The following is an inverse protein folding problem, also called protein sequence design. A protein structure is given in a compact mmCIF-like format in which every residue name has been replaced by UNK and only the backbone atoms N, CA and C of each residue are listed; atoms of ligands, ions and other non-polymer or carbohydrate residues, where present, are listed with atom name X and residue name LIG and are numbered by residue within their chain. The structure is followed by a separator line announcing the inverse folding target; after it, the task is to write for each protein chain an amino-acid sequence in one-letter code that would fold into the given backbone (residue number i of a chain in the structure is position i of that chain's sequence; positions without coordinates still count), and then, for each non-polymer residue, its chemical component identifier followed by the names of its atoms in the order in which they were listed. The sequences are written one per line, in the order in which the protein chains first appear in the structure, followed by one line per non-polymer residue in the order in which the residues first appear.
data_IF_497437873224
#
_entry.id   IF_497437873224
#
_cell.length_a   1.000
_cell.length_b   1.000
_cell.length_c   1.000
_cell.angle_alpha   90.00
_cell.angle_beta   90.00
_cell.angle_gamma   90.00
#
_symmetry.space_group_name_H-M   'P 1'
#
loop_
_entity.id
_entity.type
_entity.pdbx_description
1 polymer ?
#
# COMPACT_ATOMS: atom_id res chain seq x y z
N UNK A 1 0.82 -12.25 20.16
CA UNK A 1 1.76 -13.23 19.45
C UNK A 1 2.60 -13.69 18.89
N UNK A 2 3.94 -14.76 19.08
CA UNK A 2 4.77 -15.16 18.38
C UNK A 2 5.36 -14.80 17.30
N UNK A 3 6.35 -14.49 16.98
CA UNK A 3 7.10 -14.06 15.79
C UNK A 3 7.29 -14.91 15.22
N UNK A 4 6.76 -15.65 13.77
CA UNK A 4 6.99 -16.87 13.03
C UNK A 4 8.46 -16.60 12.77
N UNK A 5 9.05 -17.89 12.75
CA UNK A 5 10.39 -17.91 12.65
C UNK A 5 10.91 -18.77 11.42
N UNK A 6 9.76 -19.07 11.12
CA UNK A 6 9.86 -19.22 9.02
C UNK A 6 9.30 -17.82 8.41
N UNK A 7 9.64 -17.10 7.84
CA UNK A 7 9.41 -16.17 6.55
C UNK A 7 9.84 -16.13 4.97
N UNK A 8 9.02 -17.25 4.31
CA UNK A 8 8.91 -17.08 3.15
C UNK A 8 8.86 -15.83 2.64
N UNK A 9 9.36 -15.43 1.53
CA UNK A 9 9.22 -13.95 1.07
C UNK A 9 10.56 -13.15 0.91
N UNK A 10 10.48 -11.77 -0.38
CA UNK A 10 11.70 -11.21 -0.34
C UNK A 10 11.86 -9.86 0.49
N UNK A 11 12.69 -10.48 1.28
CA UNK A 11 13.21 -8.77 2.12
C UNK A 11 14.15 -7.90 1.05
N UNK A 12 13.59 -6.50 1.30
CA UNK A 12 14.69 -5.67 1.13
C UNK A 12 14.06 -4.34 2.08
N UNK A 13 15.26 -3.12 2.07
CA UNK A 13 14.54 -1.80 2.01
C UNK A 13 13.54 -1.05 1.91
N UNK A 14 12.74 -0.62 2.82
CA UNK A 14 11.83 0.05 2.71
C UNK A 14 12.38 1.55 1.98
N UNK A 15 11.25 2.01 0.92
CA UNK A 15 12.03 3.03 0.22
C UNK A 15 11.50 4.61 0.73
N UNK A 16 10.19 4.38 1.65
CA UNK A 16 9.46 5.27 2.14
C UNK A 16 9.33 5.23 3.49
N UNK A 17 9.34 6.25 4.42
CA UNK A 17 8.78 5.62 6.12
C UNK A 17 7.73 5.08 5.89
N UNK A 18 6.53 3.63 6.94
CA UNK A 18 5.78 3.38 6.79
C UNK A 18 4.96 4.36 7.80
N UNK A 19 6.02 4.83 8.48
CA UNK A 19 4.49 5.81 9.46
C UNK A 19 4.52 7.17 8.52
N UNK A 20 5.25 7.83 7.73
CA UNK A 20 4.71 8.63 7.02
C UNK A 20 3.73 8.76 6.15
N UNK A 21 3.70 7.54 5.35
CA UNK A 21 2.73 6.93 4.74
C UNK A 21 1.18 6.70 5.56
N UNK A 22 1.02 6.10 6.66
CA UNK A 22 -0.07 6.27 7.19
C UNK A 22 -0.32 7.10 8.28
N UNK A 23 0.66 8.55 8.61
CA UNK A 23 -0.06 9.77 8.91
C UNK A 23 -0.95 10.66 7.98
N UNK A 24 -0.43 10.58 6.68
CA UNK A 24 -1.47 11.77 5.96
C UNK A 24 -2.81 10.71 5.39
N UNK A 25 -4.05 11.71 5.38
CA UNK A 25 -4.94 11.02 4.92
C UNK A 25 -5.14 10.77 3.76
N UNK A 26 -4.42 11.84 2.98
CA UNK A 26 -4.16 11.75 1.10
C UNK A 26 -3.69 10.17 0.95
N UNK A 27 -2.34 10.48 1.43
CA UNK A 27 -1.10 9.18 1.31
C UNK A 27 -1.98 7.47 1.94
N UNK A 28 -2.83 7.61 2.72
CA UNK A 28 -3.64 6.89 3.12
C UNK A 28 -4.46 6.44 1.94
N UNK A 29 -5.46 6.75 1.38
CA UNK A 29 -6.00 6.93 0.39
C UNK A 29 -5.33 6.40 -0.75
N UNK A 30 -4.24 7.33 -1.61
CA UNK A 30 -3.52 6.45 -2.39
C UNK A 30 -2.84 5.25 -2.29
N UNK A 31 -2.71 4.78 -0.75
CA UNK A 31 -1.92 3.50 -0.75
C UNK A 31 -3.09 2.17 -0.66
N UNK A 32 -4.62 2.82 -0.56
CA UNK A 32 -5.55 2.42 -0.28
C UNK A 32 -5.51 1.99 -2.51
N UNK A 33 -5.82 3.11 -3.25
CA UNK A 33 -6.09 2.69 -4.29
C UNK A 33 -4.76 1.47 -5.27
N UNK A 34 -3.66 1.96 -4.90
CA UNK A 34 -2.83 1.04 -5.02
C UNK A 34 -2.69 -0.68 -4.46
N UNK A 35 -3.39 -0.70 -3.25
CA UNK A 35 -3.63 -1.91 -2.73
C UNK A 35 -5.48 -2.21 -2.40
N UNK A 36 -6.28 -2.39 -3.38
CA UNK A 36 -7.63 -1.73 -2.93
C UNK A 36 -8.24 -3.31 -2.48
N UNK A 37 -7.86 -4.33 -2.46
CA UNK A 37 -8.72 -5.57 -1.19
C UNK A 37 -7.14 -5.46 -0.39
N UNK A 38 -6.85 -4.83 0.36
CA UNK A 38 -5.40 -5.26 1.28
C UNK A 38 -6.15 -4.34 2.74
N UNK A 39 -6.28 -5.48 3.76
CA UNK A 39 -6.04 -4.88 5.03
C UNK A 39 -4.44 -4.40 5.58
N UNK A 40 -4.85 -3.43 6.27
CA UNK A 40 -3.49 -3.05 7.49
C UNK A 40 -3.90 -3.43 8.73
N UNK A 41 -3.02 -3.61 9.35
CA UNK A 41 -3.06 -4.19 11.07
C UNK A 41 -1.92 -3.43 11.20
N UNK A 42 -1.39 -3.38 12.87
CA UNK A 42 -0.38 -2.93 13.48
C UNK A 42 -0.28 -4.19 14.33
N UNK A 43 0.96 -4.58 14.38
CA UNK A 43 1.61 -5.57 14.71
C UNK A 43 2.49 -5.04 16.38
N UNK A 44 1.86 -5.58 17.83
CA UNK A 44 2.54 -5.19 18.79
C UNK A 44 3.31 -5.65 18.93
N UNK A 45 4.64 -5.92 19.53
CA UNK A 45 5.75 -6.73 19.76
C UNK A 45 6.30 -6.65 21.65
N UNK A 46 6.13 -7.41 22.11
CA UNK A 46 6.15 -7.21 23.42
C UNK A 46 7.17 -5.92 24.15
N UNK A 47 8.31 -6.22 23.53
CA UNK A 47 9.91 -4.93 23.08
C UNK A 47 9.95 -4.56 22.02
N UNK A 48 9.39 -3.46 21.43
CA UNK A 48 9.85 -3.00 20.41
C UNK A 48 8.50 -1.87 19.62
N UNK A 49 8.94 -1.23 18.68
CA UNK A 49 8.12 -0.37 17.76
C UNK A 49 6.85 -1.30 16.92
N UNK A 50 5.75 -0.66 17.24
CA UNK A 50 4.31 -1.74 16.23
C UNK A 50 5.17 -1.93 14.86
N UNK A 51 5.06 -2.76 14.60
CA UNK A 51 5.14 -3.09 12.81
C UNK A 51 3.75 -2.90 11.82
N UNK A 52 4.12 -3.19 10.93
CA UNK A 52 2.80 -2.55 10.17
C UNK A 52 3.01 -4.49 9.12
N UNK A 53 1.83 -4.82 9.55
CA UNK A 53 1.10 -6.12 8.19
C UNK A 53 -0.05 -5.73 7.38
N UNK A 54 0.42 -5.84 5.94
CA UNK A 54 -0.71 -5.52 4.85
C UNK A 54 -0.90 -7.25 4.47
N UNK A 55 -2.24 -7.43 4.50
CA UNK A 55 -2.79 -8.93 4.49
C UNK A 55 -3.68 -8.42 3.48
N UNK A 56 -3.79 -9.16 1.86
CA UNK A 56 -4.68 -9.38 0.65
C UNK A 56 -5.04 -10.93 0.42
N UNK A 57 -6.16 -11.22 1.52
CA UNK A 57 -7.29 -12.02 1.33
C UNK A 57 -7.66 -13.06 -0.03
N UNK A 58 -7.81 -12.19 -1.01
CA UNK A 58 -8.47 -12.37 -2.56
C UNK A 58 -7.15 -13.00 -3.31
N UNK A 59 -6.16 -12.14 -3.39
CA UNK A 59 -4.62 -12.41 -4.14
C UNK A 59 -3.50 -13.73 -2.72
N UNK A 60 -3.92 -13.84 -2.23
CA UNK A 60 -3.18 -14.08 -1.42
C UNK A 60 -1.40 -13.87 -0.95
N UNK A 61 -1.44 -12.27 -1.14
CA UNK A 61 -0.36 -11.98 -0.62
C UNK A 61 -0.45 -11.08 0.50
N UNK A 62 0.59 -10.60 1.04
CA UNK A 62 0.96 -10.24 2.04
C UNK A 62 2.42 -9.61 2.18
N UNK A 63 2.48 -8.32 2.73
CA UNK A 63 3.50 -7.66 3.23
C UNK A 63 3.70 -7.18 4.76
N UNK A 64 5.19 -7.57 5.78
CA UNK A 64 5.31 -6.71 6.45
C UNK A 64 6.20 -5.54 6.69
N UNK A 65 5.97 -4.80 7.43
CA UNK A 65 7.34 -3.76 7.40
C UNK A 65 7.54 -3.08 8.86
N UNK A 66 8.83 -3.07 8.90
CA UNK A 66 9.41 -2.92 10.42
C UNK A 66 10.03 -1.76 10.48
N UNK A 67 9.95 -1.18 11.28
CA UNK A 67 11.08 -0.11 11.53
C UNK A 67 12.26 -0.66 12.03
N UNK A 68 13.66 -0.88 11.41
CA UNK A 68 14.66 -1.52 12.30
C UNK A 68 15.91 -0.54 11.93
N UNK A 69 15.58 0.69 13.41
CA UNK A 69 17.15 1.74 13.17
C UNK A 69 16.07 2.74 12.72
N UNK A 70 16.92 3.36 11.77
CA UNK A 70 16.55 4.47 11.24
C UNK A 70 16.19 4.10 9.45
N UNK A 71 16.39 2.53 9.19
CA UNK A 71 15.67 2.60 8.04
C UNK A 71 14.51 1.38 8.61
N UNK A 72 13.28 1.58 7.61
CA UNK A 72 12.56 0.50 7.42
C UNK A 72 12.47 -0.74 6.31
N UNK A 73 12.75 -1.92 6.46
CA UNK A 73 12.80 -3.29 6.21
C UNK A 73 11.43 -3.64 5.95
N UNK A 74 11.24 -3.94 4.31
CA UNK A 74 9.58 -5.09 4.18
C UNK A 74 10.47 -6.37 3.31
N UNK A 75 9.14 -7.34 3.92
CA UNK A 75 9.40 -8.47 3.93
C UNK A 75 8.03 -8.85 2.93
N UNK A 76 8.01 -9.48 1.68
CA UNK A 76 6.56 -9.50 1.05
C UNK A 76 6.58 -10.87 0.49
N UNK A 77 5.55 -11.49 0.31
CA UNK A 77 4.97 -12.54 -0.38
C UNK A 77 3.59 -12.60 -1.42
N UNK A 78 3.58 -13.90 -2.46
CA UNK A 78 2.03 -13.64 -3.09
C UNK A 78 2.69 -13.17 -4.28
N UNK A 79 1.62 -13.38 -4.93
CA UNK A 79 1.41 -12.74 -6.41
C UNK A 79 1.31 -11.21 -6.41
N UNK A 80 0.98 -10.50 -5.52
CA UNK A 80 0.87 -9.02 -5.62
C UNK A 80 2.10 -8.42 -4.14
N UNK A 81 3.12 -7.73 -4.67
CA UNK A 81 4.12 -7.15 -4.41
C UNK A 81 3.36 -6.14 -3.75
N UNK A 82 2.33 -6.38 -2.48
CA UNK A 82 1.68 -4.68 -2.09
C UNK A 82 2.32 -3.57 -1.61
N UNK A 83 3.17 -3.64 -1.23
CA UNK A 83 4.41 -2.54 -0.34
C UNK A 83 5.08 -2.12 -1.24
N UNK A 84 5.27 -2.35 -2.95
CA UNK A 84 5.93 -2.19 -3.72
C UNK A 84 4.75 -1.25 -4.65
N UNK A 85 3.60 -1.94 -4.52
CA UNK A 85 2.84 -1.27 -4.93
C UNK A 85 2.20 0.15 -4.91
N UNK A 86 2.07 -0.04 -3.47
CA UNK A 86 2.03 1.06 -2.53
C UNK A 86 2.95 2.57 -2.84
N UNK A 87 4.41 2.15 -2.37
CA UNK A 87 5.39 2.83 -2.43
C UNK A 87 5.50 3.32 -3.73
N UNK A 88 5.06 2.60 -5.37
CA UNK A 88 5.36 3.41 -6.87
C UNK A 88 3.70 4.30 -6.59
N UNK A 89 2.78 4.33 -5.72
CA UNK A 89 1.65 4.63 -6.10
C UNK A 89 1.78 6.47 -5.04
N UNK A 90 2.41 6.14 -4.03
CA UNK A 90 3.32 7.37 -3.28
C UNK A 90 3.96 8.19 -4.13
N UNK A 91 4.99 7.16 -4.83
CA UNK A 91 6.28 8.09 -5.44
C UNK A 91 5.53 8.91 -6.50
N UNK A 92 4.47 8.27 -7.47
CA UNK A 92 3.81 9.21 -8.11
C UNK A 92 2.64 9.85 -8.01
N UNK A 93 2.06 9.97 -7.12
CA UNK A 93 1.18 10.92 -5.97
C UNK A 93 1.75 12.46 -5.86
N UNK A 94 3.17 11.92 -5.38
CA UNK A 94 4.33 13.03 -4.32
C UNK A 94 5.09 13.69 -5.71
N UNK A 95 5.29 12.87 -6.78
CA UNK A 95 5.88 13.52 -8.28
C UNK A 95 4.88 14.60 -8.93
N UNK A 96 3.59 14.62 -8.51
CA UNK A 96 2.56 15.41 -8.98
C UNK A 96 2.22 16.29 -7.91
N UNK A 97 3.24 16.83 -6.84
CA UNK A 97 3.33 17.37 -6.04
C UNK A 97 1.97 17.67 -4.65
N UNK A 98 2.03 16.01 -4.31
CA UNK A 98 0.79 15.71 -3.15
C UNK A 98 -0.23 16.15 -3.01
N UNK A 99 -1.16 16.57 -4.32
CA UNK A 99 -2.18 17.39 -4.46
C UNK A 99 -3.69 16.67 -3.43
N UNK A 100 -4.33 17.37 -3.10
CA UNK A 100 -5.30 17.16 -1.90
C UNK A 100 -6.18 16.21 -2.88
N UNK A 101 -7.02 15.26 -2.16
CA UNK A 101 -8.13 14.42 -2.73
C UNK A 101 -8.93 14.72 -3.93
N UNK A 102 -9.15 16.14 -3.43
CA UNK A 102 -10.23 16.60 -4.49
C UNK A 102 -9.22 16.67 -5.97
N UNK A 103 -8.38 16.72 -6.10
CA UNK A 103 -8.19 16.74 -7.75
C UNK A 103 -8.33 15.09 -8.34
N UNK A 104 -8.52 14.14 -7.74
CA UNK A 104 -8.63 13.04 -8.31
C UNK A 104 -10.34 13.16 -8.74
N UNK A 105 -10.36 12.27 -9.97
CA UNK A 105 -11.79 11.89 -10.49
C UNK A 105 -12.01 10.56 -10.54
N UNK A 106 -12.45 10.32 -10.83
CA UNK A 106 -13.10 8.41 -11.72
C UNK A 106 -14.23 8.55 -12.39
N UNK A 107 -13.87 7.47 -13.28
CA UNK A 107 -14.23 6.77 -14.32
C UNK A 107 -14.84 5.87 -14.21
N UNK A 108 -15.91 5.54 -14.12
CA UNK A 108 -16.97 4.04 -14.20
C UNK A 108 -17.92 3.74 -15.28
N UNK A 109 -17.60 2.55 -15.61
CA UNK A 109 -18.14 1.67 -16.77
C UNK A 109 -18.56 0.51 -16.43
N UNK A 110 -19.39 -0.04 -17.43
CA UNK A 110 -19.85 -1.31 -16.53
C UNK A 110 -19.11 -2.45 -16.70
N UNK A 111 -17.71 -2.41 -16.79
CA UNK A 111 -16.89 -3.48 -16.70
C UNK A 111 -15.56 -3.04 -16.08
N UNK A 112 -15.56 -1.40 -15.73
CA UNK A 112 -14.15 -1.06 -14.94
C UNK A 112 -14.81 -0.22 -13.93
N UNK A 113 -13.92 0.34 -12.84
CA UNK A 113 -14.35 1.75 -11.93
C UNK A 113 -12.48 2.18 -12.23
N UNK A 114 -11.80 3.38 -12.53
CA UNK A 114 -10.83 3.93 -12.62
C UNK A 114 -10.41 5.02 -12.05
N UNK A 115 -10.01 5.24 -10.72
CA UNK A 115 -9.40 6.56 -10.64
C UNK A 115 -8.42 7.16 -11.14
N UNK A 116 -8.39 8.28 -10.89
CA UNK A 116 -7.43 9.22 -11.86
C UNK A 116 -6.70 10.41 -11.29
N UNK A 117 -6.08 11.04 -11.58
CA UNK A 117 -5.17 11.94 -10.61
C UNK A 117 -5.28 13.63 -11.76
N UNK A 118 -5.93 14.30 -11.29
CA UNK A 118 -5.71 15.90 -11.92
C UNK A 118 -7.10 15.63 -13.26
N UNK A 119 -6.59 15.09 -13.97
CA UNK A 119 -7.11 14.66 -15.62
C UNK A 119 -7.02 13.28 -16.36
N UNK A 120 -8.30 12.29 -17.23
CA UNK A 120 -8.51 11.03 -17.46
C UNK A 120 -7.09 10.67 -17.69
N UNK A 121 -6.23 11.25 -18.70
CA UNK A 121 -4.98 10.67 -19.10
C UNK A 121 -4.00 10.74 -18.61
N UNK A 122 -4.31 11.60 -16.92
CA UNK A 122 -2.97 11.23 -15.77
C UNK A 122 -2.38 9.94 -15.10
N UNK A 123 -1.96 9.79 -14.19
CA UNK A 123 -1.73 8.86 -13.22
C UNK A 123 -2.90 8.08 -13.25
N UNK A 124 -3.05 7.04 -13.29
CA UNK A 124 -4.35 6.38 -12.67
C UNK A 124 -4.14 4.93 -12.27
N UNK A 125 -5.42 4.86 -11.20
CA UNK A 125 -5.58 3.19 -10.79
C UNK A 125 -7.05 2.89 -10.99
N UNK A 126 -6.68 1.29 -11.41
CA UNK A 126 -8.07 0.34 -11.59
C UNK A 126 -8.13 -0.17 -10.47
N UNK A 127 -9.47 -0.02 -10.13
CA UNK A 127 -9.87 -0.74 -9.03
C UNK A 127 -10.61 -1.98 -9.26
N UNK A 128 -11.02 -3.12 -8.22
CA UNK A 128 -11.29 -4.48 -8.46
C UNK A 128 -12.82 -4.46 -8.88
N UNK A 129 -12.90 -5.17 -10.14
CA UNK A 129 -14.20 -5.00 -10.36
C UNK A 129 -15.07 -6.20 -9.55
N UNK A 130 -16.07 -6.24 -8.74
CA UNK A 130 -16.97 -7.38 -8.20
C UNK A 130 -16.33 -7.84 -9.25
N UNK A 131 -15.94 -9.28 -8.78
CA UNK A 131 -16.44 -10.96 -9.28
C UNK A 131 -18.04 -10.88 -9.40
N UNK A 132 -18.60 -11.39 -10.17
CA UNK A 132 -19.74 -11.81 -10.03
C UNK A 132 -19.75 -13.18 -9.99
#
# INVERSE_FOLDING_TARGET
MARPQSRVGSLRPARLDPTDVWEDWTSTWVAQLAAPDTQHSLVFADDGPAEHLLTDHVSQSWAWISAKGEEGVVRQNGPQRLWDSIEKAIHLWDGAGRPHQSAFGITITPSAQRIWLRTPDGPSWNLPTSAT
#
